data_IF_597833907224
#
_entry.id   IF_597833907224
#
_cell.length_a   1.000
_cell.length_b   1.000
_cell.length_c   1.000
_cell.angle_alpha   90.00
_cell.angle_beta   90.00
_cell.angle_gamma   90.00
#
_symmetry.space_group_name_H-M   'P 1'
#
loop_
_entity.id
_entity.type
_entity.pdbx_description
1 polymer ?
#
# COMPACT_ATOMS: atom_id res chain seq x y z
N UNK A 1 -19.25 -5.27 -23.89
CA UNK A 1 -19.52 -4.92 -25.29
C UNK A 1 -17.77 -5.67 -25.57
N UNK A 2 -16.83 -4.61 -25.86
CA UNK A 2 -15.43 -5.60 -26.60
C UNK A 2 -15.46 -6.63 -26.29
N UNK A 3 -15.23 -7.35 -24.70
CA UNK A 3 -14.93 -8.57 -24.33
C UNK A 3 -15.65 -9.57 -25.17
N UNK A 4 -17.17 -9.65 -25.53
CA UNK A 4 -17.76 -10.42 -26.52
C UNK A 4 -17.74 -9.77 -28.09
N UNK A 5 -17.11 -9.12 -28.72
CA UNK A 5 -16.47 -8.87 -29.79
C UNK A 5 -15.03 -9.45 -29.77
N UNK A 6 -14.47 -10.05 -29.09
CA UNK A 6 -13.29 -10.74 -28.80
C UNK A 6 -12.17 -9.66 -28.61
N UNK A 7 -12.42 -8.32 -28.63
CA UNK A 7 -11.20 -7.15 -28.60
C UNK A 7 -10.40 -7.34 -27.28
N UNK A 8 -11.05 -7.49 -26.49
CA UNK A 8 -10.41 -8.08 -25.05
C UNK A 8 -10.38 -9.20 -24.20
N UNK A 9 -9.57 -9.89 -23.91
CA UNK A 9 -10.13 -10.52 -22.56
C UNK A 9 -10.23 -10.61 -21.67
N UNK A 10 -10.18 -9.83 -20.94
CA UNK A 10 -10.48 -9.60 -19.37
C UNK A 10 -10.59 -8.21 -19.81
N UNK A 11 -11.41 -7.25 -18.27
CA UNK A 11 -10.99 -6.01 -17.99
C UNK A 11 -11.39 -5.62 -16.22
N UNK A 12 -10.60 -4.84 -15.87
CA UNK A 12 -10.49 -4.74 -14.93
C UNK A 12 -10.54 -3.03 -14.42
N UNK A 13 -10.29 -2.64 -13.14
CA UNK A 13 -10.75 -1.81 -12.42
C UNK A 13 -9.56 -0.64 -11.94
N UNK A 14 -8.68 0.61 -12.20
CA UNK A 14 -7.66 1.05 -11.34
C UNK A 14 -7.95 1.95 -10.24
N UNK A 15 -8.05 1.96 -9.16
CA UNK A 15 -8.17 3.35 -8.39
C UNK A 15 -7.15 3.85 -7.93
N UNK A 16 -7.23 5.22 -7.98
CA UNK A 16 -6.31 6.68 -7.63
C UNK A 16 -6.87 7.86 -8.93
N UNK A 17 -5.25 8.39 -8.49
CA UNK A 17 -4.45 8.58 -8.59
C UNK A 17 -3.09 8.07 -7.46
N UNK A 18 -4.07 8.40 -6.32
CA UNK A 18 -3.17 8.33 -4.49
C UNK A 18 -3.83 7.24 -4.52
N UNK A 19 -3.39 6.98 -2.56
CA UNK A 19 -4.22 6.23 -1.70
C UNK A 19 -5.64 6.72 -1.44
N UNK A 20 -6.41 5.86 -1.26
CA UNK A 20 -7.93 7.11 -0.96
C UNK A 20 -8.78 5.63 -1.55
N UNK A 21 -10.27 5.70 -2.41
CA UNK A 21 -11.31 5.33 -2.94
C UNK A 21 -11.73 4.01 -1.90
N UNK A 22 -11.60 4.28 -0.81
CA UNK A 22 -12.60 2.94 0.02
C UNK A 22 -13.94 2.59 -0.57
N UNK A 23 -14.69 3.29 -0.28
CA UNK A 23 -16.39 2.98 -1.32
C UNK A 23 -16.42 2.79 -2.51
N UNK A 24 -15.45 3.20 -3.85
CA UNK A 24 -15.43 2.84 -4.97
C UNK A 24 -14.78 1.32 -5.06
N UNK A 25 -14.02 1.26 -4.22
CA UNK A 25 -13.05 -0.11 -3.99
C UNK A 25 -13.85 -0.97 -3.87
N UNK A 26 -14.53 -1.31 -2.39
CA UNK A 26 -15.49 -2.32 -1.75
C UNK A 26 -17.20 -2.19 -2.65
N UNK A 27 -17.23 -1.16 -3.77
CA UNK A 27 -18.71 -0.97 -4.51
C UNK A 27 -18.37 -1.93 -5.92
N UNK A 28 -16.82 -1.73 -6.49
CA UNK A 28 -16.44 -2.31 -7.07
C UNK A 28 -16.70 -3.70 -7.24
N UNK A 29 -15.69 -4.02 -6.04
CA UNK A 29 -15.82 -5.61 -5.87
C UNK A 29 -17.14 -6.32 -5.65
N UNK A 30 -18.62 -5.57 -4.85
CA UNK A 30 -19.53 -5.83 -4.30
C UNK A 30 -20.41 -5.90 -5.52
N UNK A 31 -20.19 -4.91 -6.68
CA UNK A 31 -21.82 -4.98 -7.59
C UNK A 31 -20.77 -5.04 -8.77
N UNK A 32 -19.69 -5.19 -9.33
CA UNK A 32 -19.02 -5.29 -10.68
C UNK A 32 -18.97 -7.06 -11.00
N UNK A 33 -18.31 -7.25 -11.77
CA UNK A 33 -17.79 -8.64 -12.39
C UNK A 33 -16.75 -8.36 -13.21
N UNK A 34 -15.85 -7.85 -12.56
CA UNK A 34 -14.28 -7.77 -13.22
C UNK A 34 -13.41 -8.81 -12.45
N UNK A 35 -12.25 -9.04 -13.99
CA UNK A 35 -11.49 -9.60 -13.42
C UNK A 35 -10.29 -9.40 -12.49
N UNK A 36 -10.32 -7.85 -12.68
CA UNK A 36 -8.89 -7.83 -11.64
C UNK A 36 -9.29 -6.39 -11.01
N UNK A 37 -8.75 -5.78 -9.72
CA UNK A 37 -8.66 -4.61 -9.14
C UNK A 37 -7.90 -3.98 -8.89
N UNK A 38 -6.78 -3.19 -9.88
CA UNK A 38 -5.92 -2.27 -8.90
C UNK A 38 -5.62 -1.32 -8.28
N UNK A 39 -5.24 -1.69 -6.58
CA UNK A 39 -5.20 -0.43 -5.75
C UNK A 39 -4.07 -0.26 -4.95
N UNK A 40 -3.66 0.63 -4.02
CA UNK A 40 -2.69 1.20 -3.26
C UNK A 40 -2.86 0.39 -2.04
N UNK A 41 -1.71 -0.95 -1.95
CA UNK A 41 -1.85 -1.36 -0.44
C UNK A 41 -0.26 -2.06 -0.41
N UNK A 42 0.33 -1.67 0.83
CA UNK A 42 1.50 -2.10 1.53
C UNK A 42 1.39 -2.30 2.95
N UNK A 43 2.41 -3.38 3.45
CA UNK A 43 2.81 -3.17 5.35
C UNK A 43 2.74 -2.10 5.98
N UNK A 44 3.14 -0.94 5.23
CA UNK A 44 2.73 0.61 6.01
C UNK A 44 1.65 1.00 5.61
N UNK A 45 0.61 1.08 4.75
CA UNK A 45 -0.63 1.66 4.37
C UNK A 45 -1.70 0.35 3.68
N UNK A 46 -2.40 0.27 5.28
CA UNK A 46 -2.83 -1.03 4.91
C UNK A 46 -4.90 -0.72 4.83
N UNK A 47 -5.32 0.50 5.12
CA UNK A 47 -6.08 1.40 4.74
C UNK A 47 -6.16 1.80 3.62
N UNK A 48 -7.02 2.20 2.52
CA UNK A 48 -8.35 1.38 2.71
C UNK A 48 -8.45 -0.36 2.20
N UNK A 49 -6.99 -0.67 1.94
CA UNK A 49 -6.88 -1.52 0.87
C UNK A 49 -7.60 -3.09 1.86
N UNK A 50 -7.45 -3.20 3.25
CA UNK A 50 -8.33 -4.06 3.84
C UNK A 50 -9.49 -4.61 3.57
N UNK A 51 -10.29 -3.26 3.67
CA UNK A 51 -11.84 -3.23 3.46
C UNK A 51 -12.26 -3.87 2.26
N UNK A 52 -11.50 -3.73 1.04
CA UNK A 52 -11.31 -3.90 -0.12
C UNK A 52 -11.42 -5.08 -0.22
N UNK A 53 -10.00 -6.20 0.24
CA UNK A 53 -9.85 -7.49 0.44
C UNK A 53 -11.01 -8.07 1.34
N UNK A 54 -11.20 -7.43 2.51
CA UNK A 54 -12.23 -7.70 3.29
C UNK A 54 -13.64 -8.23 2.69
N UNK A 55 -14.28 -7.11 1.05
CA UNK A 55 -15.20 -7.01 0.55
C UNK A 55 -14.87 -8.35 -0.28
N UNK A 56 -14.03 -8.45 -0.78
CA UNK A 56 -14.01 -9.84 -1.64
C UNK A 56 -13.84 -10.58 -0.91
N UNK A 57 -13.21 -10.89 0.02
CA UNK A 57 -13.58 -12.16 1.34
C UNK A 57 -15.21 -13.02 0.84
N UNK A 58 -15.61 -11.52 1.54
CA UNK A 58 -17.31 -11.72 1.96
C UNK A 58 -18.10 -11.67 0.82
N UNK A 59 -17.95 -11.64 -0.47
CA UNK A 59 -18.42 -11.66 -1.76
C UNK A 59 -18.38 -13.12 -2.54
N UNK A 60 -17.45 -13.51 -1.79
CA UNK A 60 -16.54 -15.01 -2.56
C UNK A 60 -16.37 -14.91 -3.90
N UNK A 61 -16.14 -13.59 -4.75
CA UNK A 61 -16.18 -13.12 -6.18
C UNK A 61 -14.24 -13.26 -6.81
N UNK A 62 -14.27 -14.09 -8.15
CA UNK A 62 -13.15 -14.23 -8.52
C UNK A 62 -12.32 -13.08 -8.82
N UNK A 63 -12.70 -12.10 -8.07
CA UNK A 63 -11.81 -10.82 -8.62
C UNK A 63 -10.47 -10.88 -7.88
N UNK A 64 -9.81 -10.42 -8.52
CA UNK A 64 -7.69 -10.56 -8.30
C UNK A 64 -7.18 -9.18 -8.09
N UNK A 65 -6.60 -9.21 -7.52
CA UNK A 65 -5.85 -7.62 -7.19
C UNK A 65 -4.34 -7.94 -7.73
N UNK A 66 -4.58 -6.34 -8.47
CA UNK A 66 -3.27 -5.88 -8.94
C UNK A 66 -2.47 -4.64 -7.83
N UNK A 67 -1.25 -5.09 -7.05
CA UNK A 67 -0.99 -4.51 -5.93
C UNK A 67 -0.01 -3.27 -6.23
N UNK A 68 -0.31 -2.01 -6.80
CA UNK A 68 0.41 -0.65 -6.84
C UNK A 68 0.88 -0.15 -5.84
N UNK A 69 2.31 0.34 -5.58
CA UNK A 69 2.85 0.86 -4.65
C UNK A 69 3.50 0.01 -3.22
N UNK A 70 3.94 -0.84 -3.97
CA UNK A 70 4.17 -2.44 -2.87
C UNK A 70 4.78 -1.71 -1.99
N UNK A 71 6.22 -1.05 -1.73
CA UNK A 71 7.06 -0.26 -1.28
C UNK A 71 7.15 0.40 -0.49
N UNK A 72 5.81 1.40 -0.52
CA UNK A 72 5.30 2.80 0.23
C UNK A 72 6.45 4.15 -0.58
N UNK A 73 6.53 4.30 -1.36
CA UNK A 73 7.34 5.16 -2.41
C UNK A 73 8.67 5.14 -1.87
N UNK A 74 9.10 3.88 -1.97
CA UNK A 74 10.39 3.48 -1.61
C UNK A 74 10.92 3.52 -0.28
N UNK A 75 10.09 3.15 0.62
CA UNK A 75 10.17 3.10 2.12
C UNK A 75 10.96 2.36 2.52
N UNK A 76 9.88 1.15 2.08
CA UNK A 76 9.74 -0.63 2.40
C UNK A 76 11.35 -0.94 1.67
N UNK A 77 12.19 -0.02 0.73
CA UNK A 77 13.29 -0.83 -0.38
C UNK A 77 14.49 -0.34 1.15
N UNK A 78 13.84 -0.02 1.88
CA UNK A 78 15.09 0.61 3.20
C UNK A 78 16.04 1.06 3.13
N UNK A 79 16.72 1.81 2.29
CA UNK A 79 17.38 3.17 1.67
C UNK A 79 17.15 4.28 2.23
N UNK A 80 16.65 4.90 2.62
CA UNK A 80 16.59 6.24 3.22
C UNK A 80 16.90 6.42 5.03
N UNK A 81 17.50 7.56 5.00
CA UNK A 81 17.86 8.09 5.92
C UNK A 81 17.20 9.50 6.63
N UNK A 82 17.35 10.24 7.48
CA UNK A 82 16.44 11.54 7.85
C UNK A 82 16.98 12.34 7.00
N UNK A 83 18.65 12.56 6.18
CA UNK A 83 18.68 13.19 5.43
C UNK A 83 18.46 13.38 4.27
N UNK A 84 17.68 12.34 3.89
CA UNK A 84 17.19 11.89 2.30
C UNK A 84 16.49 13.14 2.00
N UNK A 85 16.70 13.59 0.79
CA UNK A 85 16.26 14.59 -0.06
C UNK A 85 15.82 14.37 -0.97
N UNK A 86 14.36 14.41 -1.86
CA UNK A 86 13.98 14.26 -2.93
C UNK A 86 13.68 15.86 -3.61
N UNK A 87 14.09 15.33 -5.11
CA UNK A 87 14.69 15.96 -6.21
C UNK A 87 12.51 16.81 -6.38
N UNK A 88 12.79 18.48 -6.75
CA UNK A 88 11.75 18.63 -6.69
C UNK A 88 10.36 18.35 -7.31
N UNK A 89 10.41 17.74 -8.51
CA UNK A 89 9.44 17.47 -9.08
C UNK A 89 9.29 16.15 -8.68
N UNK A 90 9.65 15.23 -7.59
CA UNK A 90 9.36 13.94 -7.14
C UNK A 90 7.81 14.75 -6.76
N UNK A 91 6.64 13.67 -6.84
CA UNK A 91 5.70 13.32 -5.74
C UNK A 91 6.13 13.49 -3.89
N UNK A 92 7.55 13.17 -3.77
CA UNK A 92 7.70 12.59 -2.10
C UNK A 92 8.18 14.07 -1.77
N UNK A 93 8.70 15.11 -2.82
CA UNK A 93 9.02 16.30 -2.00
C UNK A 93 7.77 17.14 -1.27
N UNK A 94 6.44 16.92 -2.03
CA UNK A 94 5.03 17.17 -1.21
C UNK A 94 5.00 16.51 0.03
N UNK A 95 5.24 15.62 0.45
CA UNK A 95 5.03 14.70 1.47
C UNK A 95 5.81 15.44 2.93
N UNK A 96 5.09 15.57 4.17
CA UNK A 96 5.33 16.19 5.29
C UNK A 96 7.08 15.74 5.51
N UNK A 97 7.45 16.32 6.49
CA UNK A 97 9.29 15.64 7.17
C UNK A 97 8.82 14.52 7.69
N UNK A 98 7.76 14.53 8.41
CA UNK A 98 7.20 13.69 9.74
C UNK A 98 6.92 12.50 8.96
N UNK A 99 6.29 12.54 7.69
CA UNK A 99 6.40 11.55 7.05
C UNK A 99 7.45 10.07 6.76
N UNK A 100 8.53 11.00 6.25
CA UNK A 100 9.97 10.71 5.99
C UNK A 100 10.38 10.09 7.00
N UNK A 101 10.41 10.91 8.58
CA UNK A 101 11.16 10.27 9.94
C UNK A 101 10.33 8.85 10.65
N UNK A 102 9.21 9.15 10.24
CA UNK A 102 8.02 8.13 11.03
C UNK A 102 8.24 7.20 9.97
N UNK A 103 8.27 7.06 8.43
CA UNK A 103 8.29 5.82 8.05
C UNK A 103 9.74 5.38 8.17
N UNK A 104 10.92 6.12 8.27
CA UNK A 104 12.14 4.91 8.87
C UNK A 104 11.73 4.51 10.18
N UNK A 105 11.38 5.11 11.38
CA UNK A 105 11.57 4.27 12.45
C UNK A 105 9.93 3.30 12.63
N UNK A 106 9.20 3.13 11.13
CA UNK A 106 8.30 2.15 11.16
C UNK A 106 9.45 0.76 10.39
N UNK A 107 10.06 1.64 9.71
CA UNK A 107 10.87 0.24 8.46
C UNK A 107 12.05 -0.14 9.45
N UNK A 108 12.82 0.21 10.30
CA UNK A 108 13.43 -0.12 11.36
C UNK A 108 12.81 -1.03 12.25
N UNK A 109 11.19 -1.05 12.94
CA UNK A 109 11.00 -2.26 13.23
C UNK A 109 10.49 -3.70 12.40
N UNK A 110 10.54 -3.30 10.99
CA UNK A 110 10.23 -4.24 10.16
C UNK A 110 11.98 -5.50 9.88
N UNK A 111 12.76 -5.05 10.05
CA UNK A 111 14.01 -5.66 9.94
C UNK A 111 14.06 -6.70 9.83
N UNK A 112 13.38 -7.33 11.01
CA UNK A 112 13.52 -8.55 11.03
C UNK A 112 12.75 -9.94 10.32
N UNK A 113 12.32 -9.25 9.19
CA UNK A 113 11.97 -9.43 8.26
C UNK A 113 13.17 -10.03 7.33
N UNK A 114 14.36 -9.37 7.38
CA UNK A 114 15.50 -9.44 6.62
C UNK A 114 16.35 -10.66 6.95
N UNK A 115 17.32 -11.82 5.78
CA UNK A 115 17.76 -12.32 6.18
C UNK A 115 18.73 -12.52 5.41
N UNK A 116 19.77 -13.94 5.33
CA UNK A 116 20.77 -13.96 4.24
C UNK A 116 20.76 -13.49 2.78
N UNK A 117 19.27 -14.30 2.56
CA UNK A 117 18.62 -14.64 1.11
C UNK A 117 16.99 -13.86 0.83
N UNK A 118 16.88 -12.97 1.64
CA UNK A 118 15.53 -12.16 1.57
C UNK A 118 16.15 -10.34 2.23
N UNK A 119 15.83 -9.47 1.32
CA UNK A 119 16.14 -8.30 1.03
C UNK A 119 14.54 -7.90 2.26
N UNK A 120 14.68 -6.74 2.56
CA UNK A 120 13.05 -5.99 2.90
C UNK A 120 12.43 -5.20 2.19
N UNK A 121 13.20 -5.13 0.66
CA UNK A 121 12.39 -5.15 -0.30
C UNK A 121 11.76 -6.64 -0.89
N UNK A 122 12.18 -7.55 -1.34
CA UNK A 122 11.08 -9.01 -1.33
C UNK A 122 10.67 -9.06 -0.32
N UNK A 123 10.69 -9.08 0.76
CA UNK A 123 9.65 -9.72 2.13
C UNK A 123 8.75 -8.61 1.57
N UNK A 124 8.87 -7.52 1.42
CA UNK A 124 7.12 -6.20 1.41
C UNK A 124 6.55 -7.06 0.06
N UNK A 125 7.22 -7.84 -1.00
CA UNK A 125 6.56 -8.33 -1.98
C UNK A 125 5.99 -9.55 -1.93
N UNK A 126 6.55 -10.43 -0.97
CA UNK A 126 5.97 -11.47 -0.89
C UNK A 126 4.73 -11.21 0.39
N UNK A 127 5.03 -10.50 1.19
CA UNK A 127 3.63 -10.15 2.12
C UNK A 127 2.56 -10.01 1.52
N UNK A 128 2.14 -9.15 0.35
CA UNK A 128 1.76 -9.35 -0.73
C UNK A 128 1.27 -10.30 -1.32
N UNK A 129 2.08 -11.05 -2.06
CA UNK A 129 2.03 -12.50 -2.73
C UNK A 129 1.45 -13.31 -1.67
N UNK A 130 1.40 -13.60 -0.51
CA UNK A 130 0.75 -14.23 0.49
C UNK A 130 -0.93 -14.99 0.36
N UNK A 131 -1.42 -13.78 0.04
CA UNK A 131 -2.68 -13.11 -0.41
C UNK A 131 -2.96 -13.87 -1.64
N UNK A 132 -3.43 -15.27 -1.92
CA UNK A 132 -3.74 -15.91 -3.02
C UNK A 132 -4.94 -15.01 -4.07
N UNK A 133 -5.21 -14.06 -3.80
CA UNK A 133 -6.24 -13.39 -4.77
C UNK A 133 -5.36 -12.07 -5.17
N UNK A 134 -4.30 -11.71 -4.58
CA UNK A 134 -3.20 -11.08 -5.46
C UNK A 134 -2.42 -11.95 -6.40
N UNK A 135 -2.90 -11.58 -7.58
CA UNK A 135 -2.49 -11.51 -9.19
C UNK A 135 -0.82 -11.42 -9.19
N UNK A 136 -0.65 -10.15 -8.76
CA UNK A 136 0.57 -9.60 -9.30
C UNK A 136 1.23 -7.94 -8.12
N UNK A 137 2.29 -7.89 -8.11
CA UNK A 137 2.50 -6.32 -7.57
C UNK A 137 3.20 -5.80 -8.63
N UNK A 138 3.26 -4.68 -8.52
CA UNK A 138 3.37 -3.37 -9.25
C UNK A 138 3.89 -2.23 -8.67
N UNK A 139 6.01 -2.87 -8.02
CA UNK A 139 7.00 -2.18 -7.58
C UNK A 139 6.94 -1.26 -8.94
N UNK A 140 7.85 -0.33 -8.05
CA UNK A 140 8.36 1.32 -8.83
C UNK A 140 10.12 0.62 -8.98
N UNK A 141 10.38 0.56 -10.33
CA UNK A 141 11.31 0.58 -10.59
C UNK A 141 12.52 0.91 -11.07
N UNK A 142 13.51 1.33 -10.53
CA UNK A 142 14.30 2.89 -10.95
C UNK A 142 16.10 2.05 -11.79
N UNK A 143 16.31 0.78 -11.34
CA UNK A 143 17.17 0.17 -12.15
C UNK A 143 17.01 -1.44 -12.38
N UNK A 144 18.30 -2.04 -13.34
CA UNK A 144 18.49 -3.23 -13.63
C UNK A 144 18.62 -3.79 -12.35
N UNK A 145 19.10 -3.23 -11.42
CA UNK A 145 19.69 -4.31 -9.91
C UNK A 145 18.26 -4.17 -8.95
N UNK A 146 17.38 -3.29 -9.02
CA UNK A 146 15.93 -3.82 -8.29
C UNK A 146 15.25 -4.58 -9.36
N UNK A 147 15.14 -4.41 -10.55
CA UNK A 147 14.27 -5.45 -11.33
C UNK A 147 14.65 -7.20 -11.12
N UNK A 148 15.94 -6.85 -11.24
CA UNK A 148 16.69 -8.49 -10.49
C UNK A 148 16.33 -8.71 -8.93
N UNK A 149 16.23 -7.81 -7.71
CA UNK A 149 16.20 -8.00 -6.87
C UNK A 149 14.96 -8.29 -6.75
N UNK A 150 13.46 -7.53 -7.08
CA UNK A 150 12.24 -7.75 -7.35
C UNK A 150 11.81 -8.98 -7.63
N UNK A 151 12.25 -9.49 -9.04
CA UNK A 151 11.92 -10.35 -9.94
C UNK A 151 12.05 -12.19 -8.90
N UNK A 152 13.37 -11.78 -7.72
CA UNK A 152 13.64 -13.07 -7.10
C UNK A 152 13.16 -13.20 -6.34
N UNK A 153 12.24 -11.50 -5.47
CA UNK A 153 10.64 -11.95 -4.38
C UNK A 153 10.38 -13.40 -4.14
N UNK A 154 9.50 -14.26 -5.17
CA UNK A 154 8.63 -15.34 -4.89
C UNK A 154 9.62 -16.93 -4.89
N UNK A 155 10.90 -16.43 -4.80
CA UNK A 155 12.53 -17.51 -4.74
C UNK A 155 12.81 -17.25 -3.46
N UNK A 156 12.80 -16.33 -2.82
CA UNK A 156 13.15 -16.56 -1.65
C UNK A 156 12.46 -16.89 -0.46
N UNK A 157 13.17 -17.38 0.74
CA UNK A 157 12.08 -17.93 1.72
C UNK A 157 10.83 -17.02 2.31
N UNK A 158 9.57 -17.74 2.18
CA UNK A 158 8.12 -16.79 2.57
C UNK A 158 8.58 -16.24 3.88
N UNK A 159 7.55 -15.51 4.42
CA UNK A 159 6.97 -15.31 5.51
C UNK A 159 6.30 -16.15 6.31
N UNK A 160 6.27 -15.89 7.52
CA UNK A 160 6.00 -17.19 8.42
C UNK A 160 4.89 -16.62 9.15
N UNK A 161 3.67 -17.48 9.69
CA UNK A 161 2.88 -17.01 9.90
C UNK A 161 2.83 -15.81 11.33
N UNK A 162 3.91 -15.92 12.02
CA UNK A 162 4.34 -15.02 13.23
C UNK A 162 4.84 -14.04 12.59
N UNK A 163 5.33 -13.67 11.41
CA UNK A 163 6.01 -12.34 10.77
C UNK A 163 5.01 -11.36 10.36
N UNK A 164 4.17 -12.39 9.69
CA UNK A 164 2.41 -11.69 9.59
C UNK A 164 1.77 -11.18 10.43
N UNK A 165 1.43 -12.30 11.51
CA UNK A 165 0.90 -11.52 12.84
C UNK A 165 1.78 -10.32 13.60
N UNK A 166 2.97 -10.46 13.78
CA UNK A 166 3.92 -9.37 14.27
C UNK A 166 3.69 -8.22 13.55
N UNK A 167 3.86 -8.29 12.01
CA UNK A 167 3.13 -6.72 10.89
C UNK A 167 1.80 -6.78 11.53
N UNK A 168 0.73 -7.60 11.60
CA UNK A 168 -0.80 -6.74 11.85
C UNK A 168 -0.32 -6.51 13.09
N UNK A 169 0.46 -6.52 14.17
CA UNK A 169 0.09 -6.25 15.62
C UNK A 169 0.78 -4.64 15.10
N UNK A 170 2.47 -4.55 14.83
CA UNK A 170 2.61 -3.50 14.18
C UNK A 170 1.78 -2.11 13.72
N UNK A 171 1.19 -3.03 12.74
CA UNK A 171 0.25 -1.74 11.69
C UNK A 171 -0.95 -1.51 12.79
N UNK A 172 -1.55 -2.30 13.52
CA UNK A 172 -2.54 -1.92 14.71
C UNK A 172 -2.57 -0.84 15.65
N UNK A 173 -1.09 -1.15 16.11
CA UNK A 173 -0.58 -0.05 16.80
C UNK A 173 0.24 1.36 16.43
N UNK A 174 -0.26 1.20 15.18
CA UNK A 174 0.82 2.06 14.49
C UNK A 174 2.47 2.60 14.28
N UNK A 175 2.49 1.36 14.84
CA UNK A 175 3.97 0.87 15.19
C UNK A 175 4.53 1.48 16.42
N UNK A 176 3.75 1.63 17.40
CA UNK A 176 3.73 2.57 18.58
C UNK A 176 4.40 3.96 18.05
N UNK A 177 3.88 4.59 16.80
CA UNK A 177 4.16 5.94 16.58
C UNK A 177 3.19 6.71 16.92
N UNK A 178 3.71 8.03 17.54
CA UNK A 178 2.34 9.03 18.08
C UNK A 178 2.57 9.97 16.38
N UNK A 179 1.36 9.92 16.32
CA UNK A 179 1.13 11.37 14.34
C UNK A 179 1.02 12.30 15.62
N UNK A 180 1.91 13.04 14.64
CA UNK A 180 1.97 14.56 14.72
C UNK A 180 -0.13 15.28 14.63
N UNK A 181 -0.42 16.32 15.78
CA UNK A 181 -1.75 16.40 15.32
C UNK A 181 -1.78 17.41 13.46
N UNK A 182 -3.00 16.77 12.83
CA UNK A 182 -2.92 17.56 11.37
C UNK A 182 -3.15 19.27 11.71
N UNK A 183 -1.83 19.73 11.02
CA UNK A 183 -2.08 20.97 10.73
C UNK A 183 -2.76 21.84 9.86
N UNK A 184 -4.18 22.09 10.16
CA UNK A 184 -4.74 22.49 9.83
C UNK A 184 -4.85 24.40 8.83
N UNK A 185 -4.98 24.45 8.33
CA UNK A 185 -4.63 26.47 7.62
C UNK A 185 -5.78 26.93 8.44
N UNK A 186 -7.40 26.42 8.76
CA UNK A 186 -8.32 27.19 9.24
C UNK A 186 -8.61 26.94 10.61
N UNK A 187 -9.91 27.23 10.84
CA UNK A 187 -10.27 26.80 12.47
C UNK A 187 -11.41 25.99 11.98
N UNK A 188 -11.28 24.42 12.66
CA UNK A 188 -12.02 23.41 12.61
C UNK A 188 -13.61 23.55 13.36
N UNK A 189 -13.40 24.68 13.84
CA UNK A 189 -14.67 24.81 14.42
C UNK A 189 -16.04 26.07 13.99
N UNK A 190 -17.02 25.39 13.63
CA UNK A 190 -18.19 26.61 12.87
C UNK A 190 -18.03 27.98 14.24
N UNK A 191 -18.10 28.83 13.36
CA UNK A 191 -18.32 29.95 14.32
C UNK A 191 -19.52 29.62 14.91
N UNK A 192 -19.78 30.00 16.44
CA UNK A 192 -20.79 30.00 17.46
C UNK A 192 -22.11 30.81 16.59
N UNK A 193 -23.27 30.79 16.01
CA UNK A 193 -24.23 31.40 15.12
C UNK A 193 -24.02 32.85 16.44
N UNK A 194 -24.05 34.03 15.71
CA UNK A 194 -24.20 35.01 16.56
C UNK A 194 -25.77 34.92 16.30
N UNK A 195 -26.29 35.43 17.73
CA UNK A 195 -27.92 35.32 17.78
C UNK A 195 -28.00 36.38 17.33
N UNK A 196 -28.97 36.44 16.24
CA UNK A 196 -29.41 37.80 15.45
C UNK A 196 -30.02 38.59 16.53
N UNK A 197 -29.65 39.98 17.07
CA UNK A 197 -30.75 40.57 17.60
C UNK A 197 -31.99 41.36 16.80
#
# INVERSE_FOLDING_TARGET
KLKAEGKVRYYGIALGPAIGWLYEGVNCIRERDIASLQHIYNMLEQHPGRAIHDAATDTGKDTMFLVRVTHSSGMLEGKYTAETKFPPTDHRSHRPRSWLLNGIKKVEQLRFLENSERTLGQAALQWLLADDRVASTLPNIYNEEQLVEFAKAPECPPLTADDVAKIDEFYSENFGIEEEPPKFKGTMERPKETAAA
#
